data_IF_909795798023
#
_entry.id   IF_909795798023
#
_cell.length_a   1.000
_cell.length_b   1.000
_cell.length_c   1.000
_cell.angle_alpha   90.00
_cell.angle_beta   90.00
_cell.angle_gamma   90.00
#
_symmetry.space_group_name_H-M   'P 1'
#
loop_
_entity.id
_entity.type
_entity.pdbx_description
1 polymer ?
#
# COMPACT_ATOMS: atom_id res chain seq x y z
N UNK A 1 -2.48 -29.84 -14.45
CA UNK A 1 -1.88 -28.83 -13.27
C UNK A 1 -2.84 -27.71 -12.80
N UNK A 2 -2.87 -27.93 -11.32
CA UNK A 2 -3.61 -27.40 -10.61
C UNK A 2 -3.56 -25.76 -10.25
N UNK A 3 -4.21 -25.03 -10.03
CA UNK A 3 -4.00 -23.56 -9.98
C UNK A 3 -2.86 -22.70 -9.42
N UNK A 4 -2.69 -23.75 -7.93
CA UNK A 4 -0.70 -23.22 -7.18
C UNK A 4 -0.07 -23.64 -8.26
N UNK A 5 0.20 -24.32 -8.86
CA UNK A 5 1.57 -24.96 -9.96
C UNK A 5 2.01 -23.84 -10.86
N UNK A 6 0.36 -23.57 -11.49
CA UNK A 6 0.64 -22.35 -12.32
C UNK A 6 1.03 -20.62 -11.66
N UNK A 7 -0.09 -20.29 -10.36
CA UNK A 7 1.10 -19.40 -10.06
C UNK A 7 2.80 -19.47 -10.18
N UNK A 8 2.78 -20.77 -9.08
CA UNK A 8 4.55 -20.79 -9.56
C UNK A 8 4.82 -20.75 -10.36
N UNK A 9 4.63 -21.62 -11.62
CA UNK A 9 4.69 -21.99 -12.75
C UNK A 9 5.39 -20.52 -13.42
N UNK A 10 4.62 -19.37 -13.70
CA UNK A 10 4.44 -17.97 -13.94
C UNK A 10 5.51 -17.03 -13.32
N UNK A 11 5.75 -17.05 -12.20
CA UNK A 11 6.30 -16.61 -11.57
C UNK A 11 7.61 -16.75 -11.48
N UNK A 12 8.04 -17.60 -11.86
CA UNK A 12 9.24 -18.54 -11.86
C UNK A 12 9.67 -18.71 -13.84
N UNK A 13 8.85 -18.13 -15.16
CA UNK A 13 8.75 -18.17 -15.90
C UNK A 13 8.74 -16.35 -16.54
N UNK A 14 9.26 -16.54 -17.90
CA UNK A 14 9.07 -14.91 -18.48
C UNK A 14 7.74 -14.88 -19.31
N UNK A 15 6.73 -15.86 -18.83
CA UNK A 15 5.40 -15.96 -18.49
C UNK A 15 4.66 -14.76 -18.10
N UNK A 16 5.35 -14.34 -16.64
CA UNK A 16 4.95 -12.94 -16.31
C UNK A 16 5.11 -11.67 -17.14
N UNK A 17 5.74 -11.60 -17.83
CA UNK A 17 5.90 -10.73 -19.12
C UNK A 17 4.45 -10.56 -20.07
N UNK A 18 3.95 -11.24 -20.08
CA UNK A 18 2.36 -11.07 -20.76
C UNK A 18 1.46 -10.80 -20.31
N UNK A 19 2.03 -10.56 -18.67
CA UNK A 19 1.28 -9.66 -17.84
C UNK A 19 1.00 -8.03 -18.04
N UNK A 20 2.04 -7.58 -18.99
CA UNK A 20 2.11 -6.15 -19.49
C UNK A 20 0.64 -5.52 -19.57
N UNK A 21 -0.19 -5.61 -18.53
CA UNK A 21 -1.53 -4.71 -18.70
C UNK A 21 -1.31 -3.19 -17.82
N UNK A 22 -1.32 -2.07 -18.26
CA UNK A 22 -1.78 -0.80 -17.91
C UNK A 22 -2.77 -1.37 -16.81
N UNK A 23 -2.53 -1.18 -15.47
CA UNK A 23 -3.34 -1.44 -14.39
C UNK A 23 -4.45 -0.65 -13.78
N UNK A 24 -4.65 0.33 -14.91
CA UNK A 24 -5.86 1.36 -14.93
C UNK A 24 -6.89 0.01 -14.53
N UNK A 25 -7.71 0.53 -13.80
CA UNK A 25 -9.33 -0.44 -13.31
C UNK A 25 -9.95 -0.73 -14.34
N UNK A 26 -10.44 0.59 -15.06
CA UNK A 26 -11.17 0.48 -16.37
C UNK A 26 -10.83 -0.55 -17.21
N UNK A 27 -9.08 -0.15 -17.50
CA UNK A 27 -8.46 -0.78 -18.50
C UNK A 27 -8.33 -3.05 -18.49
N UNK A 28 -8.54 -3.15 -17.09
CA UNK A 28 -7.80 -4.38 -16.50
C UNK A 28 -9.81 -4.95 -16.29
N UNK A 29 -10.75 -4.25 -16.70
CA UNK A 29 -12.14 -4.75 -16.46
C UNK A 29 -12.30 -4.97 -18.18
N UNK A 30 -12.22 -3.92 -19.02
CA UNK A 30 -12.90 -4.31 -20.02
C UNK A 30 -11.32 -5.27 -20.95
N UNK A 31 -10.17 -5.07 -20.51
CA UNK A 31 -9.50 -6.42 -21.39
C UNK A 31 -10.18 -8.12 -20.39
N UNK A 32 -10.96 -8.09 -19.45
CA UNK A 32 -11.65 -9.44 -18.99
C UNK A 32 -12.87 -9.31 -19.64
N UNK A 33 -13.34 -8.55 -20.22
CA UNK A 33 -14.51 -8.34 -20.73
C UNK A 33 -15.06 -8.56 -22.24
N UNK A 34 -13.60 -8.39 -22.57
CA UNK A 34 -13.23 -8.71 -24.49
C UNK A 34 -12.36 -10.20 -24.27
N UNK A 35 -12.20 -10.74 -23.34
CA UNK A 35 -11.56 -11.81 -23.36
C UNK A 35 -9.98 -11.36 -23.69
N UNK A 36 -9.55 -10.68 -23.84
CA UNK A 36 -7.86 -10.65 -24.20
C UNK A 36 -7.07 -10.82 -23.33
N UNK A 37 -7.34 -11.67 -22.10
CA UNK A 37 -6.80 -11.88 -20.88
C UNK A 37 -6.38 -13.73 -20.80
N UNK A 38 -7.31 -13.88 -21.91
CA UNK A 38 -7.49 -15.63 -21.73
C UNK A 38 -6.44 -16.48 -22.52
N UNK A 39 -4.95 -15.71 -23.11
CA UNK A 39 -3.80 -16.25 -23.71
C UNK A 39 -2.81 -16.19 -22.70
N UNK A 40 -3.02 -15.30 -21.39
CA UNK A 40 -2.56 -15.62 -20.47
C UNK A 40 -2.16 -17.13 -20.03
N UNK A 41 -1.77 -18.03 -19.65
CA UNK A 41 -1.66 -19.26 -19.30
C UNK A 41 -2.35 -19.50 -18.32
N UNK A 42 -2.06 -18.52 -17.39
CA UNK A 42 -2.23 -18.93 -15.63
C UNK A 42 -3.97 -18.17 -15.22
N UNK A 43 -4.26 -17.35 -16.67
CA UNK A 43 -6.21 -16.96 -16.81
C UNK A 43 -6.88 -17.73 -17.61
N UNK A 44 -6.64 -19.11 -18.49
CA UNK A 44 -6.38 -19.75 -19.36
C UNK A 44 -7.14 -21.08 -18.83
N UNK A 45 -6.47 -21.08 -17.18
CA UNK A 45 -7.05 -22.64 -16.72
C UNK A 45 -8.12 -22.26 -15.59
N UNK A 46 -7.85 -20.61 -14.92
CA UNK A 46 -9.01 -20.44 -14.28
C UNK A 46 -10.41 -20.46 -15.25
N UNK A 47 -9.90 -20.12 -16.19
CA UNK A 47 -11.37 -20.28 -17.38
C UNK A 47 -11.46 -21.61 -17.40
N UNK A 48 -10.40 -22.43 -17.76
CA UNK A 48 -10.62 -23.82 -17.80
C UNK A 48 -11.29 -24.68 -16.76
N UNK A 49 -11.00 -24.15 -15.40
CA UNK A 49 -11.49 -25.08 -14.03
C UNK A 49 -13.01 -24.89 -14.21
N UNK A 50 -13.64 -23.39 -14.62
CA UNK A 50 -14.86 -22.57 -14.68
C UNK A 50 -15.78 -23.85 -15.67
N UNK A 51 -15.30 -24.47 -16.15
CA UNK A 51 -16.05 -25.61 -17.57
C UNK A 51 -16.13 -24.48 -19.05
N UNK A 52 -15.57 -23.31 -18.72
CA UNK A 52 -15.41 -22.67 -20.07
C UNK A 52 -16.87 -21.09 -19.26
N UNK A 53 -17.25 -21.35 -18.57
CA UNK A 53 -18.01 -20.05 -17.53
C UNK A 53 -17.39 -18.89 -16.73
N UNK A 54 -16.76 -17.81 -17.41
CA UNK A 54 -16.36 -17.00 -16.20
C UNK A 54 -17.58 -16.84 -15.66
N UNK A 55 -16.94 -16.82 -13.93
CA UNK A 55 -17.95 -16.89 -12.91
C UNK A 55 -17.64 -14.95 -12.59
N UNK A 56 -18.29 -14.28 -11.81
CA UNK A 56 -17.90 -13.48 -10.75
C UNK A 56 -16.68 -13.19 -9.86
N UNK A 57 -16.86 -14.54 -9.29
CA UNK A 57 -15.56 -15.35 -8.43
C UNK A 57 -14.46 -15.41 -9.56
N UNK A 58 -14.72 -16.18 -10.58
CA UNK A 58 -13.59 -16.21 -11.38
C UNK A 58 -12.98 -14.52 -12.01
N UNK A 59 -13.64 -13.30 -12.00
CA UNK A 59 -12.89 -12.42 -12.67
C UNK A 59 -12.50 -11.75 -11.40
N UNK A 60 -13.19 -11.60 -10.48
CA UNK A 60 -12.79 -11.40 -9.27
C UNK A 60 -10.99 -11.93 -8.56
N UNK A 61 -10.64 -12.86 -8.60
CA UNK A 61 -9.67 -13.52 -8.58
C UNK A 61 -8.60 -13.44 -9.67
N UNK A 62 -9.03 -13.19 -10.98
CA UNK A 62 -8.56 -12.62 -12.14
C UNK A 62 -7.66 -11.94 -11.32
N UNK A 63 -8.83 -10.90 -11.39
CA UNK A 63 -8.12 -9.26 -11.43
C UNK A 63 -7.22 -9.40 -10.04
N UNK A 64 -7.49 -9.75 -8.75
CA UNK A 64 -6.44 -10.00 -8.04
C UNK A 64 -4.99 -10.30 -8.22
N UNK A 65 -5.40 -11.57 -8.99
CA UNK A 65 -4.08 -12.26 -9.61
C UNK A 65 -3.11 -11.25 -10.49
N UNK A 66 -3.28 -10.81 -11.16
CA UNK A 66 -3.23 -9.66 -12.24
C UNK A 66 -2.21 -8.20 -11.76
N UNK A 67 -3.02 -8.03 -10.51
CA UNK A 67 -2.31 -7.00 -9.75
C UNK A 67 -1.45 -7.46 -8.87
N UNK A 68 -1.68 -8.51 -8.63
CA UNK A 68 -0.13 -9.31 -7.63
C UNK A 68 0.79 -9.32 -8.54
N UNK A 69 0.57 -9.77 -9.66
CA UNK A 69 1.68 -10.10 -10.37
C UNK A 69 2.37 -9.36 -10.81
N UNK A 70 2.04 -8.44 -11.53
CA UNK A 70 2.07 -6.78 -12.16
C UNK A 70 2.92 -6.58 -11.17
N UNK A 71 3.23 -6.38 -9.81
CA UNK A 71 4.33 -5.82 -8.58
C UNK A 71 6.00 -6.70 -8.71
N UNK A 72 5.85 -7.84 -9.88
CA UNK A 72 6.79 -8.63 -9.78
C UNK A 72 7.20 -8.39 -11.37
N UNK A 73 6.57 -8.27 -12.08
CA UNK A 73 7.42 -8.65 -13.40
C UNK A 73 8.52 -8.23 -14.11
N UNK A 74 8.55 -7.00 -12.85
CA UNK A 74 9.97 -6.00 -13.77
C UNK A 74 10.88 -6.36 -12.30
N UNK A 75 11.33 -7.95 -12.07
CA UNK A 75 12.04 -8.51 -11.12
C UNK A 75 13.18 -9.32 -11.85
N UNK A 76 14.47 -9.68 -11.99
CA UNK A 76 14.91 -10.69 -13.14
C UNK A 76 14.41 -11.91 -12.45
N UNK A 77 14.49 -12.86 -13.56
CA UNK A 77 13.89 -13.99 -13.38
C UNK A 77 14.72 -14.72 -12.39
N UNK A 78 15.93 -14.42 -12.12
CA UNK A 78 16.71 -15.56 -11.63
C UNK A 78 16.34 -15.50 -10.25
N UNK A 79 16.54 -14.01 -9.84
CA UNK A 79 15.93 -13.66 -8.26
C UNK A 79 14.54 -14.41 -8.09
N UNK A 80 13.39 -14.43 -8.54
CA UNK A 80 12.31 -15.15 -8.88
C UNK A 80 12.39 -16.19 -8.42
N UNK A 81 13.06 -17.25 -9.16
CA UNK A 81 13.06 -18.62 -9.31
C UNK A 81 13.76 -19.16 -8.03
N UNK A 82 15.36 -18.64 -7.59
CA UNK A 82 16.36 -18.53 -6.43
C UNK A 82 15.54 -18.43 -5.35
N UNK A 83 14.25 -17.41 -4.80
CA UNK A 83 13.88 -17.61 -3.81
C UNK A 83 12.54 -18.39 -3.34
N UNK A 84 11.80 -18.64 -4.75
CA UNK A 84 10.71 -19.33 -4.66
C UNK A 84 11.80 -20.59 -4.39
N UNK A 85 13.09 -21.37 -4.91
CA UNK A 85 13.51 -22.83 -4.45
C UNK A 85 13.81 -22.88 -3.08
N UNK A 86 13.98 -21.78 -2.75
CA UNK A 86 14.75 -21.46 -1.20
C UNK A 86 13.00 -21.88 -0.11
N UNK A 87 12.35 -20.97 -0.83
CA UNK A 87 11.10 -21.29 0.08
C UNK A 87 10.67 -22.93 0.03
N UNK A 88 10.07 -23.57 -0.88
CA UNK A 88 9.99 -24.78 -1.20
C UNK A 88 10.90 -25.85 -0.74
N UNK A 89 12.01 -25.61 -0.97
CA UNK A 89 13.50 -26.52 0.18
C UNK A 89 13.32 -26.47 1.34
N UNK A 90 12.57 -25.54 2.01
CA UNK A 90 12.41 -25.45 3.67
C UNK A 90 11.62 -26.16 4.15
N UNK A 91 11.91 -26.94 5.01
CA UNK A 91 10.98 -28.28 5.96
C UNK A 91 10.04 -27.57 6.86
N UNK A 92 10.20 -26.47 7.15
CA UNK A 92 9.49 -25.60 8.03
C UNK A 92 8.31 -25.14 7.11
N UNK A 93 8.23 -25.28 6.15
CA UNK A 93 6.68 -25.03 5.82
C UNK A 93 6.24 -25.83 4.89
N UNK A 94 4.68 -26.40 5.35
CA UNK A 94 4.22 -27.97 4.99
C UNK A 94 3.53 -27.70 3.98
N UNK A 95 3.46 -26.53 3.03
CA UNK A 95 2.61 -26.01 1.45
C UNK A 95 4.04 -25.43 0.68
N UNK A 96 3.00 -25.48 -0.68
CA UNK A 96 4.31 -25.37 -1.80
C UNK A 96 3.74 -23.76 -1.23
N UNK A 97 4.65 -22.65 -1.90
CA UNK A 97 4.36 -21.25 -2.09
C UNK A 97 3.67 -21.13 -2.42
N UNK A 98 3.15 -21.68 -3.50
CA UNK A 98 1.94 -21.24 -4.88
C UNK A 98 0.61 -21.51 -4.27
N UNK A 99 0.99 -22.29 -2.98
CA UNK A 99 -0.50 -22.85 -2.40
C UNK A 99 -0.90 -21.60 -1.33
N UNK A 100 0.26 -21.12 -0.76
CA UNK A 100 0.59 -19.92 0.24
C UNK A 100 -0.30 -18.53 -0.12
N UNK A 101 0.23 -18.61 -2.04
CA UNK A 101 0.21 -16.89 -2.44
C UNK A 101 -1.44 -17.02 -2.90
N UNK A 102 -1.77 -18.63 -3.51
CA UNK A 102 -3.11 -18.68 -4.28
C UNK A 102 -4.21 -18.02 -2.59
N UNK A 103 -3.66 -18.80 -1.79
CA UNK A 103 -4.31 -18.24 -0.37
C UNK A 103 -4.90 -17.01 0.34
N UNK A 104 -3.57 -16.24 0.04
CA UNK A 104 -3.65 -14.98 0.46
C UNK A 104 -3.84 -14.02 -0.61
N UNK A 105 -4.12 -14.50 -1.88
CA UNK A 105 -4.29 -13.64 -2.69
C UNK A 105 -6.41 -13.84 -3.21
N UNK A 106 -6.93 -15.01 -2.53
CA UNK A 106 -7.94 -15.03 -2.55
C UNK A 106 -8.44 -14.47 -1.57
N UNK A 107 -8.08 -14.55 -0.12
CA UNK A 107 -8.39 -13.56 1.25
C UNK A 107 -8.21 -12.25 0.85
N UNK A 108 -7.80 -11.88 -0.55
CA UNK A 108 -7.35 -10.17 -0.43
C UNK A 108 -8.71 -9.42 -0.56
N UNK A 109 -9.44 -8.74 -0.17
CA UNK A 109 -10.97 -8.15 -0.26
C UNK A 109 -11.19 -7.51 -1.80
N UNK A 110 -9.88 -7.03 -2.08
CA UNK A 110 -10.47 -6.34 -3.75
C UNK A 110 -8.48 -6.42 -4.09
N UNK A 111 -8.25 -5.76 -5.51
CA UNK A 111 -7.16 -5.82 -6.25
C UNK A 111 -6.18 -4.86 -5.87
N UNK A 112 -6.23 -3.68 -4.54
CA UNK A 112 -5.83 -3.28 -4.27
C UNK A 112 -4.72 -3.74 -3.08
N UNK A 113 -5.55 -4.42 -2.63
CA UNK A 113 -5.16 -5.25 -1.04
C UNK A 113 -3.86 -6.82 -1.86
N UNK A 114 -4.12 -7.01 -2.82
CA UNK A 114 -3.76 -8.45 -4.02
C UNK A 114 -2.39 -7.71 -4.48
N UNK A 115 -2.26 -6.21 -5.07
CA UNK A 115 -1.05 -5.49 -5.18
C UNK A 115 -0.20 -5.47 -4.24
N UNK A 116 -0.73 -4.65 -2.43
CA UNK A 116 0.04 -4.68 -1.35
C UNK A 116 0.58 -6.38 -1.07
N UNK A 117 -0.28 -7.43 -1.49
CA UNK A 117 0.44 -8.52 -1.08
C UNK A 117 1.91 -8.75 -2.20
N UNK A 118 1.47 -8.06 -3.62
CA UNK A 118 2.69 -8.31 -4.43
C UNK A 118 4.08 -7.35 -4.41
N UNK A 119 4.15 -6.98 -3.48
CA UNK A 119 4.68 -5.15 -3.07
C UNK A 119 5.86 -6.58 -2.35
N UNK A 120 4.63 -6.76 -0.80
CA UNK A 120 5.29 -7.78 0.30
C UNK A 120 6.46 -8.98 -0.50
N UNK A 121 5.71 -9.43 -1.62
CA UNK A 121 6.20 -10.55 -2.06
C UNK A 121 7.26 -10.19 -2.81
N UNK A 122 7.69 -9.38 -3.75
CA UNK A 122 8.64 -8.11 -4.18
C UNK A 122 9.52 -8.53 -3.25
N UNK A 123 9.85 -7.81 -2.00
CA UNK A 123 10.44 -7.33 -1.04
C UNK A 123 10.72 -8.60 -0.54
N UNK A 124 10.26 -9.77 -0.87
CA UNK A 124 10.36 -11.33 0.15
C UNK A 124 11.92 -11.75 -1.06
N UNK A 125 11.30 -11.38 -2.48
CA UNK A 125 12.53 -12.08 -3.85
C UNK A 125 13.34 -11.22 -3.42
N UNK A 126 13.36 -10.06 -3.36
CA UNK A 126 15.12 -9.14 -3.18
C UNK A 126 15.44 -9.58 -2.06
N UNK A 127 14.94 -10.34 -0.75
CA UNK A 127 15.66 -10.52 0.02
C UNK A 127 15.73 -9.64 1.29
N UNK A 128 15.00 -8.58 1.08
CA UNK A 128 14.57 -7.30 1.37
C UNK A 128 14.01 -7.95 3.09
N UNK A 129 13.13 -8.90 3.27
CA UNK A 129 12.76 -9.45 4.16
C UNK A 129 12.40 -10.82 4.74
N UNK A 130 12.49 -11.18 5.51
CA UNK A 130 12.31 -13.09 5.32
C UNK A 130 11.17 -13.70 5.39
N UNK A 131 10.73 -14.72 5.00
CA UNK A 131 9.38 -14.88 4.31
C UNK A 131 8.40 -15.34 5.66
N UNK A 132 8.86 -15.21 6.43
CA UNK A 132 8.41 -15.31 7.98
C UNK A 132 7.54 -13.80 8.04
N UNK A 133 8.42 -12.78 7.92
CA UNK A 133 7.63 -11.14 7.81
C UNK A 133 6.69 -11.08 6.80
N UNK A 134 6.79 -12.07 5.18
CA UNK A 134 5.68 -11.71 4.10
C UNK A 134 4.66 -12.02 4.48
N UNK A 135 4.20 -13.32 5.16
CA UNK A 135 3.40 -14.16 6.07
C UNK A 135 2.70 -13.29 7.07
N UNK A 136 3.14 -13.06 7.86
CA UNK A 136 2.71 -12.34 8.96
C UNK A 136 1.96 -10.82 8.51
N UNK A 137 2.96 -10.26 7.65
CA UNK A 137 2.40 -8.79 6.92
C UNK A 137 1.29 -8.96 5.62
N UNK A 138 1.04 -10.05 5.39
CA UNK A 138 0.08 -10.67 4.32
C UNK A 138 -1.27 -10.40 5.27
N UNK A 139 -0.97 -11.14 6.50
CA UNK A 139 -2.24 -11.49 7.55
C UNK A 139 -2.42 -10.12 7.84
N UNK A 140 -1.75 -9.38 8.87
CA UNK A 140 -2.05 -7.98 8.95
C UNK A 140 -3.11 -7.23 7.82
N UNK A 141 -2.64 -7.23 6.63
CA UNK A 141 -2.81 -6.56 5.48
C UNK A 141 -4.23 -7.04 5.20
N UNK A 142 -4.85 -8.45 5.37
CA UNK A 142 -6.43 -9.29 4.99
C UNK A 142 -7.13 -9.21 5.88
N UNK A 143 -6.51 -8.56 7.45
CA UNK A 143 -7.67 -8.67 8.60
C UNK A 143 -7.68 -6.69 8.26
N UNK A 144 -7.67 -6.11 7.42
CA UNK A 144 -7.35 -4.57 7.73
C UNK A 144 -8.10 -3.76 6.53
N UNK A 145 -8.75 -2.62 7.19
CA UNK A 145 -9.88 -2.16 6.56
C UNK A 145 -8.78 -0.99 5.62
N UNK A 146 -8.61 -1.26 4.79
CA UNK A 146 -7.36 -0.56 4.19
C UNK A 146 -8.32 0.68 2.88
N UNK A 147 -8.63 1.44 3.94
CA UNK A 147 -8.94 2.55 2.62
C UNK A 147 -8.11 2.97 2.41
N UNK A 148 -8.32 4.18 1.05
CA UNK A 148 -7.07 4.84 -0.03
C UNK A 148 -5.91 5.44 0.51
N UNK A 149 -6.34 6.15 2.27
CA UNK A 149 -5.43 6.81 2.71
C UNK A 149 -3.97 6.05 3.16
N UNK A 150 -4.76 4.59 4.14
CA UNK A 150 -3.94 3.72 4.47
C UNK A 150 -3.24 2.96 3.24
N UNK A 151 -3.86 2.85 2.02
CA UNK A 151 -3.35 1.93 1.20
C UNK A 151 -2.35 2.83 0.47
N UNK A 152 -1.61 3.97 0.69
CA UNK A 152 -1.11 4.94 0.25
C UNK A 152 0.09 5.10 1.42
N UNK A 153 -0.62 4.73 2.46
CA UNK A 153 0.75 4.64 3.38
C UNK A 153 1.68 3.79 3.54
N UNK A 154 0.65 2.22 3.27
CA UNK A 154 1.19 1.22 3.46
C UNK A 154 2.12 0.82 2.22
N UNK A 155 1.63 1.39 0.98
CA UNK A 155 3.00 1.27 -0.20
C UNK A 155 4.17 2.09 -0.03
N UNK A 156 3.69 3.33 0.48
CA UNK A 156 5.08 4.36 0.61
C UNK A 156 5.84 3.89 1.56
N UNK A 157 5.71 2.97 2.60
CA UNK A 157 6.36 2.15 3.53
C UNK A 157 7.18 0.92 3.00
N UNK A 158 6.40 0.36 2.33
CA UNK A 158 7.22 -1.23 1.14
C UNK A 158 8.00 -0.52 0.42
N UNK A 159 7.68 0.88 -0.40
CA UNK A 159 8.39 1.14 -0.75
C UNK A 159 10.04 1.88 -0.49
N UNK A 160 9.61 2.17 0.77
CA UNK A 160 11.54 2.51 1.35
C UNK A 160 11.68 1.34 1.60
N UNK A 161 11.38 0.52 2.27
CA UNK A 161 12.18 -0.48 2.56
C UNK A 161 12.46 -1.65 1.72
N UNK A 162 12.21 -1.60 0.07
CA UNK A 162 12.47 -2.03 -0.98
C UNK A 162 14.22 -1.09 -1.28
N UNK A 163 13.80 0.13 -0.92
CA UNK A 163 15.22 1.35 -1.37
C UNK A 163 16.28 1.32 -0.42
N UNK A 164 15.67 1.11 1.01
CA UNK A 164 16.50 1.72 1.76
C UNK A 164 17.15 0.54 2.52
N UNK A 165 18.50 0.71 2.87
CA UNK A 165 19.13 -1.15 3.53
C UNK A 165 19.58 -0.58 5.08
N UNK A 166 17.75 -0.75 5.64
CA UNK A 166 17.59 -0.48 7.18
C UNK A 166 17.07 -1.93 7.79
N UNK A 167 18.32 -2.51 7.62
CA UNK A 167 17.90 -3.81 8.26
C UNK A 167 17.31 -4.13 10.04
N UNK A 168 16.08 -3.33 9.88
CA UNK A 168 15.64 -3.06 11.26
C UNK A 168 14.32 -2.83 11.47
N UNK A 169 13.48 -2.98 10.31
CA UNK A 169 12.42 -2.33 10.44
C UNK A 169 11.67 -3.93 10.35
N UNK A 170 10.78 -3.62 11.87
CA UNK A 170 10.07 -4.51 12.25
C UNK A 170 8.83 -4.11 11.36
N UNK A 171 7.94 -4.78 10.37
CA UNK A 171 7.15 -4.29 9.32
C UNK A 171 6.20 -4.73 9.79
N UNK A 172 6.12 -5.85 10.66
CA UNK A 172 4.74 -6.62 11.06
C UNK A 172 4.09 -5.85 11.93
N UNK A 173 5.22 -4.69 12.95
CA UNK A 173 5.11 -4.05 14.15
C UNK A 173 3.85 -2.68 13.32
N UNK A 174 5.02 -1.62 12.77
CA UNK A 174 4.19 -0.79 11.95
C UNK A 174 2.95 -1.15 11.40
N UNK A 175 2.70 -2.10 10.52
CA UNK A 175 1.77 -2.18 9.71
C UNK A 175 0.18 -2.59 10.83
N UNK A 176 0.72 -3.33 11.83
CA UNK A 176 -0.21 -3.03 12.88
C UNK A 176 -0.60 -2.12 13.54
N UNK A 177 0.40 -1.06 13.83
CA UNK A 177 0.26 0.59 14.00
C UNK A 177 -0.13 1.32 13.38
N UNK A 178 -0.21 1.16 12.27
CA UNK A 178 -0.87 2.00 10.75
C UNK A 178 -2.81 1.34 10.68
N UNK A 179 -2.68 0.58 11.14
CA UNK A 179 -3.87 -0.44 10.96
C UNK A 179 -5.00 -0.06 12.21
N UNK A 180 -4.19 1.13 13.48
CA UNK A 180 -4.97 0.94 14.81
C UNK A 180 -5.29 2.40 14.52
N UNK A 181 -4.60 2.97 13.61
CA UNK A 181 -4.72 4.67 13.56
C UNK A 181 -6.12 4.62 12.47
N UNK A 182 -7.05 5.48 13.66
CA UNK A 182 -8.41 6.78 12.89
C UNK A 182 -7.63 7.03 11.34
N UNK A 183 -8.53 7.50 10.37
CA UNK A 183 -8.62 8.46 9.62
C UNK A 183 -7.88 9.99 10.07
N UNK A 184 -7.93 10.53 11.01
CA UNK A 184 -7.58 11.98 11.36
C UNK A 184 -5.87 11.91 11.89
N UNK A 185 -5.64 10.41 12.49
CA UNK A 185 -4.50 10.34 12.97
C UNK A 185 -3.71 9.80 11.50
N UNK A 186 -3.91 9.19 10.76
CA UNK A 186 -3.43 9.15 9.32
C UNK A 186 -3.00 10.23 8.65
N UNK A 187 -4.16 11.05 8.45
CA UNK A 187 -4.07 12.38 8.05
C UNK A 187 -3.08 13.17 8.54
N UNK A 188 -2.82 13.43 10.05
CA UNK A 188 -1.85 14.30 10.70
C UNK A 188 -0.58 14.09 10.50
N UNK A 189 -0.60 12.47 10.66
CA UNK A 189 1.04 11.19 9.99
C UNK A 189 1.60 12.04 8.74
N UNK A 190 0.58 11.81 8.10
CA UNK A 190 0.47 12.17 6.35
C UNK A 190 0.80 13.73 6.36
N UNK A 191 0.53 14.79 6.77
CA UNK A 191 0.63 15.90 6.90
C UNK A 191 2.44 16.30 7.83
N UNK A 192 2.48 15.88 8.84
CA UNK A 192 3.80 16.11 9.65
C UNK A 192 5.25 15.36 8.84
N UNK A 193 4.75 14.35 7.89
CA UNK A 193 5.82 14.00 7.65
C UNK A 193 6.11 14.89 5.56
N UNK A 194 5.46 15.83 4.98
CA UNK A 194 5.32 16.47 4.40
C UNK A 194 6.15 17.78 4.64
N UNK A 195 5.81 18.13 5.91
CA UNK A 195 6.35 19.40 6.29
C UNK A 195 7.92 19.17 6.63
N UNK A 196 8.16 17.78 6.95
CA UNK A 196 9.99 18.00 6.91
C UNK A 196 11.11 17.71 6.01
N UNK A 197 10.09 18.14 5.08
CA UNK A 197 10.65 18.45 3.40
C UNK A 197 10.56 19.93 2.96
N UNK A 198 10.13 20.33 3.80
CA UNK A 198 10.10 21.61 3.61
C UNK A 198 11.14 22.74 4.70
N UNK A 199 12.12 23.91 4.16
CA UNK A 199 13.16 24.07 4.84
C UNK A 199 12.11 25.31 5.80
N UNK A 200 13.09 25.65 6.79
CA UNK A 200 12.36 25.97 8.23
C UNK A 200 11.98 27.69 7.78
N UNK A 201 12.25 28.25 6.63
CA UNK A 201 11.42 29.74 6.02
C UNK A 201 10.08 29.50 5.27
N UNK A 202 10.00 28.14 4.65
CA UNK A 202 9.27 28.26 4.24
C UNK A 202 7.75 27.14 4.47
N UNK A 203 7.57 27.22 5.81
CA UNK A 203 6.23 26.15 6.14
C UNK A 203 5.19 26.79 5.76
N UNK A 204 4.40 26.05 4.77
CA UNK A 204 3.68 26.25 4.49
C UNK A 204 2.21 24.75 3.78
N UNK A 205 1.52 25.60 4.99
CA UNK A 205 0.33 24.74 4.58
C UNK A 205 -0.39 24.13 3.22
N UNK A 206 -0.25 24.95 2.31
CA UNK A 206 -0.46 25.16 0.87
C UNK A 206 0.01 23.40 0.08
N UNK A 207 1.53 22.90 0.21
CA UNK A 207 1.60 21.53 -0.48
C UNK A 207 0.77 20.72 0.25
N UNK A 208 0.64 20.68 1.65
CA UNK A 208 -0.45 19.43 2.35
C UNK A 208 -1.86 19.58 1.80
N UNK A 209 -2.46 20.95 1.87
CA UNK A 209 -3.40 20.93 1.29
C UNK A 209 -3.71 20.72 -0.60
N UNK A 210 -3.04 21.14 -0.94
CA UNK A 210 -2.61 20.66 -2.37
C UNK A 210 -2.62 19.23 -2.61
N UNK A 211 -1.62 18.61 -1.64
CA UNK A 211 -1.62 16.79 -1.88
C UNK A 211 -3.23 16.27 -1.37
N UNK A 212 -3.84 16.80 -0.40
CA UNK A 212 -5.01 16.32 -0.27
C UNK A 212 -6.20 16.70 -1.00
N UNK A 213 -5.92 17.74 -1.97
CA UNK A 213 -6.47 18.39 -2.88
C UNK A 213 -6.69 17.62 -4.90
N UNK A 214 -4.97 16.97 -4.50
CA UNK A 214 -4.35 16.37 -5.72
C UNK A 214 -4.98 15.46 -5.89
N UNK A 215 -5.71 14.70 -5.49
CA UNK A 215 -6.49 13.38 -5.49
C UNK A 215 -8.10 13.79 -5.49
N UNK A 216 -8.81 13.72 -7.13
CA UNK A 216 -10.27 14.06 -6.33
C UNK A 216 -10.90 13.12 -5.45
N UNK A 217 -10.18 11.84 -5.65
CA UNK A 217 -11.41 10.52 -4.99
C UNK A 217 -11.18 11.05 -3.12
N UNK A 218 -9.93 11.54 -3.16
CA UNK A 218 -9.37 11.78 -1.36
C UNK A 218 -9.77 12.65 -1.19
N UNK A 219 -10.60 14.04 -1.95
CA UNK A 219 -11.03 15.45 -1.37
C UNK A 219 -12.18 15.05 -1.34
N UNK A 220 -13.21 14.06 -1.98
CA UNK A 220 -14.43 13.86 -1.71
C UNK A 220 -14.44 12.54 -0.68
N UNK A 221 -13.36 12.15 0.42
CA UNK A 221 -13.64 10.91 1.02
C UNK A 221 -14.14 11.67 2.20
N UNK A 222 -15.65 10.87 2.67
CA UNK A 222 -15.49 10.95 4.11
C UNK A 222 -15.28 11.09 5.25
N UNK A 223 -13.55 10.87 5.09
CA UNK A 223 -12.55 10.40 5.94
C UNK A 223 -11.88 12.61 6.15
N UNK A 224 -11.82 12.73 4.70
CA UNK A 224 -11.19 14.01 4.54
C UNK A 224 -11.48 14.98 4.65
N UNK A 225 -13.20 15.14 5.09
CA UNK A 225 -14.29 15.99 5.37
C UNK A 225 -14.33 16.14 6.72
N UNK A 226 -14.10 14.62 7.84
CA UNK A 226 -14.02 14.94 9.00
C UNK A 226 -12.96 15.35 9.88
N UNK A 227 -11.83 15.25 8.85
CA UNK A 227 -10.62 15.53 9.20
C UNK A 227 -10.41 17.15 9.46
N UNK A 228 -10.78 17.84 8.47
CA UNK A 228 -11.14 19.54 7.86
C UNK A 228 -12.38 19.37 9.54
N UNK A 229 -13.14 18.96 9.42
CA UNK A 229 -13.97 19.56 10.47
C UNK A 229 -13.93 19.21 12.21
N UNK A 230 -12.35 17.94 12.21
CA UNK A 230 -11.79 17.83 13.46
C UNK A 230 -11.03 19.26 13.58
N UNK A 231 -10.08 19.16 12.87
CA UNK A 231 -9.10 20.93 12.64
C UNK A 231 -9.74 21.69 13.04
N UNK A 232 -11.02 22.23 12.56
CA UNK A 232 -11.65 23.65 12.32
C UNK A 232 -12.43 23.47 14.12
N UNK A 233 -12.76 22.47 14.79
CA UNK A 233 -13.27 22.49 16.04
C UNK A 233 -12.27 22.35 17.24
N UNK A 234 -10.88 22.15 16.74
CA UNK A 234 -9.78 22.54 17.52
C UNK A 234 -9.08 23.95 17.11
N UNK A 235 -9.81 24.69 16.62
CA UNK A 235 -9.27 26.31 16.67
C UNK A 235 -8.64 26.04 15.57
N UNK A 236 -8.09 25.55 14.13
CA UNK A 236 -7.55 25.45 13.16
C UNK A 236 -8.31 26.38 12.30
N UNK A 237 -9.31 27.21 12.59
CA UNK A 237 -10.43 28.02 11.54
C UNK A 237 -9.91 28.78 10.34
N UNK A 238 -8.92 29.42 10.47
CA UNK A 238 -8.27 29.93 9.53
C UNK A 238 -7.48 29.23 8.56
N UNK A 239 -7.25 28.24 8.36
CA UNK A 239 -6.12 27.10 7.71
C UNK A 239 -7.29 26.62 6.42
N UNK A 240 -8.73 26.09 6.73
CA UNK A 240 -9.22 25.14 6.05
C UNK A 240 -10.77 25.89 5.54
N UNK A 241 -10.30 27.25 5.30
CA UNK A 241 -11.91 27.90 4.54
C UNK A 241 -11.55 27.10 3.02
N UNK A 242 -13.08 26.70 3.02
CA UNK A 242 -13.14 25.74 1.60
C UNK A 242 -13.16 26.57 0.32
N UNK A 243 -13.76 28.06 1.23
CA UNK A 243 -13.79 29.49 0.01
C UNK A 243 -12.23 30.00 -0.44
N UNK A 244 -11.49 29.66 0.43
CA UNK A 244 -10.36 30.35 0.48
C UNK A 244 -9.27 29.99 -0.65
N UNK A 245 -8.56 30.59 -1.50
CA UNK A 245 -8.16 30.69 -3.11
C UNK A 245 -5.87 29.83 -1.79
N UNK A 246 -6.09 29.38 -2.88
CA UNK A 246 -4.08 28.35 -2.58
C UNK A 246 -3.52 29.60 -2.10
N UNK A 247 -3.97 31.39 -1.77
CA UNK A 247 -2.99 32.53 -1.71
C UNK A 247 -3.39 33.05 -0.46
N UNK A 248 -4.39 32.19 0.28
CA UNK A 248 -4.68 32.94 1.54
C UNK A 248 -4.72 31.86 2.80
N UNK A 249 -4.20 30.53 2.47
CA UNK A 249 -4.08 29.44 3.58
C UNK A 249 -2.33 30.31 4.39
N UNK A 250 -2.90 30.27 5.53
CA UNK A 250 -1.78 31.51 6.58
C UNK A 250 -0.69 30.62 6.65
N UNK A 251 0.64 31.40 6.84
CA UNK A 251 2.08 30.71 7.18
C UNK A 251 2.10 30.53 8.78
N UNK A 252 2.52 29.75 9.13
CA UNK A 252 2.49 29.07 10.42
C UNK A 252 2.21 30.29 11.08
N UNK A 253 1.15 30.18 12.84
CA UNK A 253 1.80 30.86 13.73
C UNK A 253 3.01 30.92 14.14
N UNK A 254 4.00 32.73 14.12
CA UNK A 254 5.09 32.83 14.31
C UNK A 254 5.54 32.59 15.96
N UNK A 255 4.95 32.53 16.41
CA UNK A 255 4.80 32.09 17.88
C UNK A 255 5.01 30.76 18.83
N UNK A 256 4.95 29.61 18.22
CA UNK A 256 5.04 28.81 18.24
C UNK A 256 6.03 27.82 17.58
N UNK A 257 7.29 26.98 17.95
CA UNK A 257 7.96 26.64 17.45
C UNK A 257 7.15 25.31 16.44
N UNK A 258 7.94 24.91 15.26
CA UNK A 258 7.57 23.82 14.54
C UNK A 258 6.91 22.43 15.23
N UNK A 259 8.08 22.22 15.75
CA UNK A 259 8.22 20.96 17.36
C UNK A 259 7.06 20.69 17.74
N UNK A 260 6.90 21.89 18.48
CA UNK A 260 5.69 21.74 19.85
C UNK A 260 4.98 21.90 19.04
N UNK A 261 4.33 22.31 18.42
CA UNK A 261 3.18 22.21 17.65
C UNK A 261 2.52 20.86 16.58
N UNK A 262 3.39 20.24 16.17
CA UNK A 262 3.68 18.79 16.42
C UNK A 262 3.10 17.82 17.21
N UNK A 263 3.82 18.12 18.38
CA UNK A 263 3.87 17.62 19.78
C UNK A 263 1.88 18.02 20.47
N UNK A 264 2.14 19.35 19.85
CA UNK A 264 0.77 19.53 20.38
C UNK A 264 -0.47 18.72 19.41
N UNK A 265 -0.20 18.75 18.40
CA UNK A 265 -1.51 17.87 17.55
C UNK A 265 -1.23 16.56 17.49
N UNK A 266 -0.01 15.82 17.52
CA UNK A 266 -0.01 14.95 18.64
C UNK A 266 -0.96 13.99 19.57
N UNK A 267 -0.40 14.88 20.52
CA UNK A 267 -1.20 15.54 22.05
C UNK A 267 -2.36 14.95 21.71
N UNK A 268 -2.79 16.05 21.52
CA UNK A 268 -4.24 16.46 20.59
C UNK A 268 -5.04 15.04 20.17
N UNK A 269 -4.30 14.41 19.17
CA UNK A 269 -5.10 13.52 18.49
C UNK A 269 -4.39 11.84 19.48
N UNK A 270 -4.43 11.54 20.30
CA UNK A 270 -3.58 10.82 21.56
C UNK A 270 -2.56 9.95 20.76
N UNK A 271 -1.70 10.47 19.42
CA UNK A 271 -0.77 10.08 18.99
C UNK A 271 1.22 10.13 19.50
N UNK A 272 0.29 10.32 21.26
CA UNK A 272 1.58 10.35 21.85
C UNK A 272 2.69 9.33 22.06
N UNK A 273 1.90 8.05 21.65
CA UNK A 273 2.47 6.68 21.86
C UNK A 273 3.46 6.56 20.38
N UNK A 274 2.54 6.95 19.09
CA UNK A 274 3.77 6.79 18.10
C UNK A 274 4.95 8.24 18.01
N UNK A 275 4.34 9.17 18.96
CA UNK A 275 5.59 10.34 19.18
C UNK A 275 6.95 9.31 20.11
N UNK A 276 6.54 8.50 20.79
CA UNK A 276 7.54 7.73 21.20
C UNK A 276 8.05 6.75 20.13
N UNK A 277 7.38 6.02 19.18
CA UNK A 277 7.43 5.45 18.29
C UNK A 277 8.69 6.36 17.35
N UNK A 278 10.01 6.11 17.44
CA UNK A 278 11.37 6.48 16.75
C UNK A 278 10.55 7.26 15.84
N UNK A 279 11.31 8.81 15.88
CA UNK A 279 10.70 10.38 15.09
C UNK A 279 11.25 9.61 13.60
N UNK A 280 12.39 8.45 13.05
CA UNK A 280 13.09 8.22 12.12
C UNK A 280 11.70 7.21 11.57
N UNK A 281 10.88 6.76 11.99
CA UNK A 281 9.46 5.32 11.51
C UNK A 281 8.87 6.71 11.05
N UNK A 282 8.67 7.79 12.02
CA UNK A 282 7.67 8.77 10.83
C UNK A 282 8.30 9.45 9.99
N UNK A 283 9.56 10.08 9.92
CA UNK A 283 10.43 9.97 9.26
C UNK A 283 10.74 9.16 7.63
N UNK A 284 10.36 8.18 7.90
CA UNK A 284 11.03 6.76 6.74
C UNK A 284 8.67 6.38 6.51
N UNK A 285 7.70 6.64 7.27
CA UNK A 285 6.79 6.44 6.79
C UNK A 285 6.52 7.21 5.86
N UNK A 286 6.59 7.96 5.46
CA UNK A 286 5.67 9.36 4.29
C UNK A 286 6.78 10.23 3.58
N UNK A 287 7.79 10.29 3.78
CA UNK A 287 8.78 10.76 2.42
C UNK A 287 8.41 10.69 1.41
N UNK A 288 7.72 11.02 0.48
CA UNK A 288 7.89 10.87 -0.65
C UNK A 288 9.34 10.86 -1.79
N UNK A 289 9.34 9.91 -2.03
CA UNK A 289 10.79 11.01 -2.94
C UNK A 289 10.64 11.29 -4.31
#
# INVERSE_FOLDING_TARGET
MKLQEKIETVVKTEEIQSVSIDLAESVVDLALDDGLLRDIPLIGSIVGLSKGYFTIKDRLLTKKLLYFLTELQTIPLEERQKQIKKINSSEKYESSVGDKLLFVIDKAEDSRIASLIGKLFRLNILSKLSYNTFISCTQIINTSNIDLIRFQCVTNLLHKVEFNDVSEINLPHYLSELNGLNTSQLLILRWVVIRNNETSDNLRLKPFYNLLMEDSELEQSEEVVMFKSNLFQLGFKHILDPTSGLNTIPDFPKSVSPTEYAFQLFNAYGLEQIVEIDIEIIDKLLRRK
#
